data_IF_978975863315
#
_entry.id   IF_978975863315
#
_cell.length_a   1.000
_cell.length_b   1.000
_cell.length_c   1.000
_cell.angle_alpha   90.00
_cell.angle_beta   90.00
_cell.angle_gamma   90.00
#
_symmetry.space_group_name_H-M   'P 1'
#
loop_
_entity.id
_entity.type
_entity.pdbx_description
1 polymer ?
#
# COMPACT_ATOMS: atom_id res chain seq x y z
N UNK A 1 31.10 1.34 -1.77
CA UNK A 1 29.95 1.35 -1.50
C UNK A 1 29.01 1.12 -2.71
N UNK A 2 27.80 0.60 -2.42
CA UNK A 2 26.93 -0.24 -2.98
C UNK A 2 26.43 0.82 -3.68
N UNK A 3 26.17 0.76 -5.53
CA UNK A 3 25.30 1.43 -6.16
C UNK A 3 24.20 1.23 -5.50
N UNK A 4 23.11 2.80 -5.34
CA UNK A 4 21.80 2.44 -4.85
C UNK A 4 21.64 2.11 -6.40
N UNK A 5 20.50 0.62 -6.48
CA UNK A 5 19.05 0.15 -7.13
C UNK A 5 18.48 1.17 -7.15
N UNK A 6 18.34 2.45 -8.03
CA UNK A 6 16.51 2.54 -8.64
C UNK A 6 15.68 1.67 -8.66
N UNK A 7 14.62 1.87 -8.59
CA UNK A 7 13.79 1.06 -9.17
C UNK A 7 12.06 1.89 -9.31
N UNK A 8 11.37 1.43 -10.39
CA UNK A 8 10.22 2.06 -10.84
C UNK A 8 8.70 1.11 -10.33
N UNK A 9 7.88 1.91 -9.96
CA UNK A 9 6.45 1.63 -9.50
C UNK A 9 5.73 2.38 -10.44
N UNK A 10 5.01 1.88 -11.75
CA UNK A 10 4.13 3.09 -12.38
C UNK A 10 5.35 4.07 -12.94
N UNK A 11 4.70 5.27 -12.42
CA UNK A 11 5.21 6.47 -12.51
C UNK A 11 5.80 6.88 -11.48
N UNK A 12 6.47 6.35 -10.05
CA UNK A 12 6.91 6.86 -8.83
C UNK A 12 8.03 6.73 -9.35
N UNK A 13 9.53 6.81 -8.98
CA UNK A 13 10.89 6.44 -8.96
C UNK A 13 11.49 6.27 -7.38
N UNK A 14 11.80 5.13 -7.10
CA UNK A 14 12.57 5.27 -5.76
C UNK A 14 14.17 4.89 -6.20
N UNK A 15 14.96 5.57 -4.83
CA UNK A 15 16.57 5.37 -4.86
C UNK A 15 17.01 5.88 -5.95
N UNK A 16 16.63 7.01 -6.92
CA UNK A 16 17.33 7.83 -7.54
C UNK A 16 17.74 9.34 -7.05
N UNK A 17 17.80 9.47 -5.81
CA UNK A 17 18.42 10.60 -5.06
C UNK A 17 17.28 11.81 -4.83
N UNK A 18 16.10 11.92 -5.71
CA UNK A 18 14.79 11.99 -5.32
C UNK A 18 13.87 11.81 -4.13
N UNK A 19 13.13 12.49 -3.92
CA UNK A 19 12.20 12.22 -2.73
C UNK A 19 11.01 11.63 -3.01
N UNK A 20 10.68 10.35 -2.49
CA UNK A 20 9.15 9.52 -3.00
C UNK A 20 8.40 9.67 -1.78
N UNK A 21 7.40 9.78 -1.56
CA UNK A 21 6.52 9.25 -0.59
C UNK A 21 5.95 8.13 -0.61
N UNK A 22 5.41 7.81 0.86
CA UNK A 22 4.60 6.73 0.72
C UNK A 22 3.38 7.21 1.76
N UNK A 23 2.51 7.53 1.47
CA UNK A 23 1.46 8.28 2.11
C UNK A 23 0.00 7.64 2.47
N UNK A 24 -1.01 7.97 3.43
CA UNK A 24 -2.38 8.02 3.41
C UNK A 24 -2.61 7.91 4.92
N UNK A 25 -4.14 7.29 5.29
CA UNK A 25 -4.62 7.11 6.76
C UNK A 25 -4.21 5.31 7.07
N UNK A 26 -4.34 5.23 8.37
CA UNK A 26 -3.40 4.10 8.62
C UNK A 26 -4.08 2.67 8.36
N UNK A 27 -5.55 3.11 8.07
CA UNK A 27 -6.36 1.65 7.50
C UNK A 27 -7.82 2.27 6.93
N UNK A 28 -8.13 1.62 5.67
CA UNK A 28 -9.30 1.87 4.92
C UNK A 28 -10.52 2.08 6.03
N UNK A 29 -11.10 3.14 6.38
CA UNK A 29 -12.20 3.17 7.35
C UNK A 29 -13.95 3.53 6.67
N UNK A 30 -13.31 4.18 4.86
CA UNK A 30 -14.61 4.20 4.43
C UNK A 30 -14.60 4.75 2.87
N UNK A 31 -15.02 4.46 1.82
CA UNK A 31 -14.39 4.79 0.57
C UNK A 31 -14.16 6.14 0.04
N UNK A 32 -15.22 7.17 1.13
CA UNK A 32 -15.54 8.52 0.76
C UNK A 32 -14.21 9.46 2.08
N UNK A 33 -13.84 8.60 3.03
CA UNK A 33 -12.37 8.90 3.03
C UNK A 33 -11.05 8.69 2.95
N UNK A 34 -11.15 7.46 1.82
CA UNK A 34 -9.77 7.29 1.18
C UNK A 34 -9.71 8.07 -0.09
N UNK A 35 -10.88 8.39 -0.63
CA UNK A 35 -10.86 9.07 -2.17
C UNK A 35 -10.70 10.88 -0.98
N UNK A 36 -10.95 10.93 -0.41
CA UNK A 36 -10.64 12.52 0.32
C UNK A 36 -9.23 12.57 0.12
N UNK A 37 -8.74 11.81 0.93
CA UNK A 37 -7.16 11.56 1.78
C UNK A 37 -6.62 11.19 0.07
N UNK A 38 -7.04 10.66 -0.40
CA UNK A 38 -5.88 10.31 -1.64
C UNK A 38 -5.96 11.59 -2.61
N UNK A 39 -7.37 12.03 -3.08
CA UNK A 39 -7.32 13.29 -3.35
C UNK A 39 -6.17 14.61 -2.67
N UNK A 40 -6.49 14.96 -1.66
CA UNK A 40 -5.61 15.85 -0.85
C UNK A 40 -4.14 15.93 -1.07
N UNK A 41 -3.91 14.50 -0.45
CA UNK A 41 -2.71 13.99 -0.82
C UNK A 41 -1.68 14.46 -1.92
N UNK A 42 -2.89 13.83 -2.90
CA UNK A 42 -2.18 13.84 -4.32
C UNK A 42 -1.68 15.49 -5.11
N UNK A 43 -3.21 16.19 -4.50
CA UNK A 43 -2.76 17.77 -4.89
C UNK A 43 -1.54 18.37 -4.14
N UNK A 44 -1.46 18.28 -3.36
CA UNK A 44 -0.49 18.39 -1.80
C UNK A 44 1.20 18.21 -3.13
N UNK A 45 1.02 17.28 -3.17
CA UNK A 45 2.62 16.21 -3.71
C UNK A 45 2.55 16.77 -5.32
N UNK A 46 2.07 16.84 -6.00
CA UNK A 46 1.61 17.84 -7.19
C UNK A 46 2.12 18.82 -7.13
N UNK A 47 1.63 19.74 -6.04
CA UNK A 47 2.35 21.45 -5.47
C UNK A 47 3.48 22.02 -5.22
N UNK A 48 4.07 20.12 -4.75
CA UNK A 48 5.76 20.51 -4.62
C UNK A 48 6.42 19.49 -5.44
N UNK A 49 6.07 19.04 -6.56
CA UNK A 49 6.58 18.53 -7.36
C UNK A 49 7.63 17.14 -6.57
N UNK A 50 6.74 16.03 -5.68
CA UNK A 50 6.87 14.82 -5.65
C UNK A 50 6.23 13.90 -5.64
N UNK A 51 7.15 12.54 -6.02
CA UNK A 51 6.46 11.53 -6.17
C UNK A 51 5.40 10.99 -5.23
N UNK A 52 4.59 10.18 -5.19
CA UNK A 52 3.42 9.58 -4.33
C UNK A 52 3.01 8.08 -4.47
N UNK A 53 2.85 7.60 -3.68
CA UNK A 53 2.33 6.31 -3.28
C UNK A 53 1.22 6.11 -2.17
N UNK A 54 0.07 5.79 -2.65
CA UNK A 54 -1.26 5.92 -1.72
C UNK A 54 -1.51 4.97 -0.67
N UNK A 55 -0.98 4.95 0.88
CA UNK A 55 -1.30 4.14 1.56
C UNK A 55 -2.27 3.49 2.23
N UNK A 56 -2.75 2.13 2.71
CA UNK A 56 -3.72 2.23 3.60
C UNK A 56 -3.85 0.52 3.72
N UNK A 57 -4.30 0.01 4.93
CA UNK A 57 -4.19 -1.33 5.08
C UNK A 57 -6.00 -1.87 5.02
N UNK A 58 -6.28 -2.99 4.74
CA UNK A 58 -7.45 -3.62 4.56
C UNK A 58 -8.02 -3.96 6.08
N UNK A 59 -6.89 -4.46 6.61
CA UNK A 59 -6.65 -4.99 7.89
C UNK A 59 -5.85 -4.63 8.89
N UNK A 60 -5.84 -4.41 10.27
CA UNK A 60 -4.83 -4.14 11.37
C UNK A 60 -4.53 -5.60 12.18
N UNK A 61 -3.88 -6.68 11.59
CA UNK A 61 -3.83 -8.08 12.11
C UNK A 61 -2.97 -8.00 13.89
N UNK A 62 -2.51 -6.87 14.26
CA UNK A 62 -1.79 -6.84 15.40
C UNK A 62 -2.43 -5.50 16.39
N UNK A 63 -3.70 -5.82 16.82
CA UNK A 63 -4.11 -4.60 17.64
C UNK A 63 -3.77 -5.51 18.98
N UNK A 64 -3.81 -4.98 20.02
CA UNK A 64 -3.55 -5.35 21.58
C UNK A 64 -4.64 -6.14 22.23
N UNK A 65 -6.08 -6.00 21.38
CA UNK A 65 -7.57 -6.04 22.09
C UNK A 65 -7.82 -6.83 20.64
N UNK A 66 -8.89 -7.26 20.70
CA UNK A 66 -9.55 -8.24 19.99
C UNK A 66 -11.13 -7.67 19.30
N UNK A 67 -11.44 -6.59 20.53
CA UNK A 67 -12.46 -5.81 20.48
C UNK A 67 -12.28 -4.35 19.72
N UNK A 68 -10.95 -4.08 19.19
CA UNK A 68 -10.07 -2.86 18.63
C UNK A 68 -10.93 -3.24 17.08
N UNK A 69 -11.14 -2.34 16.08
CA UNK A 69 -11.20 -1.99 15.13
C UNK A 69 -10.30 -2.21 14.50
N UNK A 70 -10.57 -2.76 13.30
CA UNK A 70 -9.20 -3.57 12.16
C UNK A 70 -9.41 -3.39 10.80
N UNK A 71 -10.68 -2.20 10.50
CA UNK A 71 -10.92 -2.06 9.31
C UNK A 71 -12.14 -3.03 9.01
N UNK A 72 -12.45 -3.53 7.89
CA UNK A 72 -13.74 -3.86 7.20
C UNK A 72 -13.41 -5.35 6.34
N UNK A 73 -12.33 -5.67 6.16
CA UNK A 73 -11.71 -6.74 5.78
C UNK A 73 -10.65 -6.69 4.54
N UNK A 74 -10.28 -7.57 3.99
CA UNK A 74 -10.13 -7.86 2.57
C UNK A 74 -10.68 -7.50 1.71
N UNK A 75 -11.92 -7.54 1.17
CA UNK A 75 -12.88 -7.72 -0.10
C UNK A 75 -12.83 -6.19 0.14
N UNK A 76 -13.52 -6.23 0.85
CA UNK A 76 -13.72 -3.93 1.09
C UNK A 76 -12.66 -3.29 0.79
N UNK A 77 -11.60 -3.31 1.47
CA UNK A 77 -10.18 -2.83 1.51
C UNK A 77 -9.67 -2.74 0.12
N UNK A 78 -9.50 -3.86 -0.73
CA UNK A 78 -9.15 -3.85 -1.77
C UNK A 78 -10.31 -3.46 -3.09
N UNK A 79 -11.15 -3.08 -2.89
CA UNK A 79 -12.79 -2.68 -3.41
C UNK A 79 -12.17 -1.05 -3.53
N UNK A 80 -11.87 -0.45 -2.42
CA UNK A 80 -11.76 0.63 -2.30
C UNK A 80 -10.07 1.35 -2.91
N UNK A 81 -9.04 0.10 -2.74
CA UNK A 81 -8.25 0.40 -3.06
C UNK A 81 -7.97 0.54 -4.94
N UNK A 82 -8.70 -0.13 -5.17
CA UNK A 82 -9.09 -0.20 -6.49
C UNK A 82 -9.97 1.38 -6.88
N UNK A 83 -10.84 1.54 -6.59
CA UNK A 83 -11.16 2.73 -6.61
C UNK A 83 -10.43 4.06 -6.81
N UNK A 84 -9.52 4.04 -4.95
CA UNK A 84 -8.31 5.32 -5.25
C UNK A 84 -7.50 5.12 -6.60
N UNK A 85 -7.26 3.71 -7.12
CA UNK A 85 -6.03 3.63 -8.15
C UNK A 85 -7.28 4.39 -9.37
N UNK A 86 -8.14 4.01 -9.65
CA UNK A 86 -9.04 4.50 -10.83
C UNK A 86 -9.66 5.55 -10.67
N UNK A 87 -10.00 6.70 -9.63
CA UNK A 87 -10.14 7.64 -10.17
C UNK A 87 -9.29 8.64 -9.47
N UNK A 88 -8.32 8.79 -8.71
CA UNK A 88 -7.33 9.49 -8.34
C UNK A 88 -5.99 9.38 -9.43
N UNK A 89 -5.83 8.01 -10.07
CA UNK A 89 -4.75 7.83 -10.92
C UNK A 89 -3.31 7.58 -10.34
N UNK A 90 -3.57 6.92 -8.58
CA UNK A 90 -2.08 6.97 -8.17
C UNK A 90 -1.49 5.45 -7.92
N UNK A 91 -0.48 5.30 -7.83
CA UNK A 91 -0.47 4.16 -7.42
C UNK A 91 -0.72 3.85 -5.81
N UNK A 92 -1.20 2.22 -5.69
CA UNK A 92 -1.52 1.64 -4.19
C UNK A 92 -0.66 0.74 -3.82
N UNK A 93 -0.19 0.82 -2.40
CA UNK A 93 0.28 -0.46 -1.39
C UNK A 93 -0.16 -0.50 -0.06
N UNK A 94 -0.30 -1.70 0.20
CA UNK A 94 -0.78 -2.25 0.84
C UNK A 94 -0.28 -3.28 1.23
N UNK A 95 -0.61 -4.00 3.20
CA UNK A 95 0.57 -4.78 3.94
C UNK A 95 -0.76 -6.14 3.99
N UNK A 96 0.38 -7.18 3.51
CA UNK A 96 -0.67 -8.34 3.84
C UNK A 96 0.07 -9.12 4.96
N UNK A 97 -0.80 -10.49 5.87
CA UNK A 97 -0.59 -10.72 6.94
C UNK A 97 -0.39 -12.25 6.56
N UNK A 98 -1.14 -12.76 5.55
CA UNK A 98 -0.98 -14.52 4.94
C UNK A 98 -0.82 -14.57 4.04
N UNK A 99 -0.19 -15.23 3.43
CA UNK A 99 0.15 -16.35 2.13
C UNK A 99 -0.88 -16.05 1.22
N UNK A 100 -2.27 -16.40 1.66
CA UNK A 100 -3.01 -16.53 0.72
C UNK A 100 -3.81 -15.41 0.45
N UNK A 101 -3.45 -14.51 1.25
CA UNK A 101 -4.04 -12.80 0.96
C UNK A 101 -3.14 -11.65 -0.50
N UNK A 102 -2.05 -12.59 -1.07
CA UNK A 102 -1.19 -12.11 -1.87
C UNK A 102 -1.68 -12.33 -3.32
N UNK A 103 -2.08 -13.04 -3.53
CA UNK A 103 -2.27 -13.15 -5.05
C UNK A 103 -4.00 -12.21 -5.27
N UNK A 104 -4.87 -12.32 -4.49
CA UNK A 104 -5.99 -11.01 -4.29
C UNK A 104 -5.45 -9.44 -4.28
N UNK A 105 -4.40 -9.52 -3.12
CA UNK A 105 -4.29 -8.61 -3.00
C UNK A 105 -3.03 -7.65 -4.28
N UNK A 106 -2.45 -8.60 -4.89
CA UNK A 106 -1.41 -8.28 -6.28
C UNK A 106 -2.52 -8.38 -7.39
N UNK A 107 -3.36 -7.94 -7.14
CA UNK A 107 -4.42 -7.92 -8.46
C UNK A 107 -4.54 -6.11 -8.44
N UNK A 108 -4.56 -6.17 -7.73
CA UNK A 108 -5.13 -4.70 -6.81
C UNK A 108 -3.97 -3.44 -6.81
N UNK A 109 -3.04 -4.54 -5.70
CA UNK A 109 -1.91 -3.24 -5.27
C UNK A 109 -0.56 -3.16 -6.15
N UNK A 110 -0.10 -2.33 -6.40
CA UNK A 110 0.93 -2.30 -7.00
C UNK A 110 2.83 -2.54 -6.23
N UNK A 111 2.69 -2.45 -5.03
CA UNK A 111 3.39 -2.77 -3.84
C UNK A 111 3.09 -3.78 -2.33
N UNK A 112 3.22 -4.57 -2.40
CA UNK A 112 3.20 -5.03 -1.12
C UNK A 112 3.77 -5.21 -0.28
N UNK A 113 3.70 -4.69 1.35
CA UNK A 113 3.89 -4.54 2.09
C UNK A 113 4.19 -5.68 3.33
N UNK A 114 4.92 -6.03 3.67
CA UNK A 114 5.74 -7.10 4.67
C UNK A 114 5.63 -6.49 5.84
N UNK A 115 4.98 -6.69 7.00
CA UNK A 115 4.60 -6.34 8.33
C UNK A 115 6.05 -6.57 9.23
N UNK A 116 6.11 -5.49 9.98
CA UNK A 116 7.66 -5.73 10.61
C UNK A 116 7.37 -7.43 11.21
N UNK A 117 6.78 -7.93 12.11
CA UNK A 117 7.00 -8.42 12.69
C UNK A 117 6.73 -9.53 11.72
N UNK A 118 6.07 -9.91 10.47
CA UNK A 118 6.40 -11.37 9.71
C UNK A 118 7.52 -11.11 8.51
N UNK A 119 8.53 -10.31 8.54
CA UNK A 119 9.59 -9.82 7.85
C UNK A 119 10.59 -10.99 7.47
N UNK A 120 10.44 -12.33 8.50
CA UNK A 120 10.97 -13.48 8.30
C UNK A 120 10.49 -14.61 8.04
N UNK A 121 8.91 -14.26 7.88
CA UNK A 121 8.13 -15.55 7.43
C UNK A 121 8.40 -16.43 5.96
N UNK A 122 9.08 -17.13 6.00
CA UNK A 122 9.74 -17.61 4.94
C UNK A 122 8.09 -18.12 3.81
N UNK A 123 7.13 -18.49 4.23
CA UNK A 123 6.36 -18.72 3.11
C UNK A 123 5.49 -17.37 2.74
N UNK A 124 5.30 -16.60 3.20
CA UNK A 124 4.92 -15.65 2.98
C UNK A 124 5.72 -14.69 1.96
N UNK A 125 6.98 -14.76 2.74
CA UNK A 125 7.74 -14.03 1.81
C UNK A 125 8.09 -14.48 0.08
N UNK A 126 8.10 -15.82 0.12
CA UNK A 126 8.17 -16.53 -0.79
C UNK A 126 6.99 -16.51 -2.50
N UNK A 127 5.83 -16.55 -1.32
CA UNK A 127 4.21 -16.10 -1.93
C UNK A 127 4.36 -14.77 -2.26
N UNK A 128 4.71 -13.53 -1.32
CA UNK A 128 4.77 -11.99 -2.18
C UNK A 128 5.55 -11.95 -3.01
N UNK A 129 7.00 -12.60 -3.44
CA UNK A 129 7.60 -12.67 -3.99
C UNK A 129 7.37 -13.24 -5.33
N UNK A 130 6.52 -14.16 -5.39
CA UNK A 130 6.42 -15.13 -6.61
C UNK A 130 5.04 -13.94 -7.46
N UNK A 131 4.68 -13.18 -6.38
CA UNK A 131 3.60 -11.99 -7.29
C UNK A 131 3.85 -11.25 -8.08
N UNK A 132 5.43 -11.30 -8.26
CA UNK A 132 6.05 -9.72 -9.08
C UNK A 132 6.03 -8.37 -8.90
N UNK A 133 5.02 -8.13 -7.43
CA UNK A 133 4.71 -7.14 -7.22
C UNK A 133 6.32 -6.62 -6.00
#
# INVERSE_FOLDING_TARGET
MSQLKSFQVNDVMFGDGRLSFILGPCVVESAQHALFMAQEINDICKQVSVDFVYKSSFDKANRSSIESFRGQGMEFGLEILAQVKAEIGVPVITDVHEPWQVEKTAQVADILQIPAFLCRQTDLLVEAAKSGK
#
